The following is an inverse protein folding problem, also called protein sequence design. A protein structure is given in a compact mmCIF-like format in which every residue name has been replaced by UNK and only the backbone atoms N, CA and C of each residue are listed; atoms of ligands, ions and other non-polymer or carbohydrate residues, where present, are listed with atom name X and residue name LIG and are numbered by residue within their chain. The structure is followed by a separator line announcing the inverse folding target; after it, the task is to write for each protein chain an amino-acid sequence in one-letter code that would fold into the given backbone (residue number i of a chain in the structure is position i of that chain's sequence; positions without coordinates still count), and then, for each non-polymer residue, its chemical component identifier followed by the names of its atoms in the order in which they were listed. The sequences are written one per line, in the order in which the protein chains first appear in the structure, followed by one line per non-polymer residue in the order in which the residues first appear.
data_IF_552299976249
#
_entry.id   IF_552299976249
#
_cell.length_a   1.000
_cell.length_b   1.000
_cell.length_c   1.000
_cell.angle_alpha   90.00
_cell.angle_beta   90.00
_cell.angle_gamma   90.00
#
_symmetry.space_group_name_H-M   'P 1'
#
loop_
_entity.id
_entity.type
_entity.pdbx_description
1 polymer ?
#
# COMPACT_ATOMS: atom_id res chain seq x y z
N UNK A 1 8.66 -17.51 -44.46
CA UNK A 1 8.53 -17.09 -43.73
C UNK A 1 9.36 -15.85 -42.99
N UNK A 2 8.14 -14.72 -42.84
CA UNK A 2 8.67 -13.18 -42.76
C UNK A 2 9.42 -13.16 -41.54
N UNK A 3 10.85 -12.36 -42.04
CA UNK A 3 11.49 -11.72 -40.63
C UNK A 3 10.99 -10.42 -40.23
N UNK A 4 10.70 -10.55 -38.80
CA UNK A 4 10.89 -9.30 -37.84
C UNK A 4 10.96 -7.61 -38.14
N UNK A 5 10.27 -7.00 -37.92
CA UNK A 5 10.58 -5.88 -37.26
C UNK A 5 11.29 -4.75 -38.35
N UNK A 6 10.50 -3.53 -38.49
CA UNK A 6 10.54 -2.28 -38.56
C UNK A 6 9.55 -1.39 -38.36
N UNK A 7 9.54 -1.31 -37.13
CA UNK A 7 8.08 -0.32 -36.44
C UNK A 7 8.74 0.92 -36.71
N UNK A 8 7.93 1.95 -37.94
CA UNK A 8 7.84 2.74 -38.39
C UNK A 8 7.86 3.94 -37.03
N UNK A 9 9.24 4.54 -36.82
CA UNK A 9 9.43 5.71 -36.25
C UNK A 9 8.46 6.89 -37.51
N UNK A 10 7.44 7.41 -36.97
CA UNK A 10 6.70 8.73 -37.58
C UNK A 10 7.63 9.64 -36.78
N UNK A 11 8.20 10.34 -37.89
CA UNK A 11 8.69 11.52 -37.39
C UNK A 11 7.76 12.79 -37.06
N UNK A 12 7.74 13.02 -35.94
CA UNK A 12 7.05 13.73 -35.36
C UNK A 12 7.74 15.15 -35.81
N UNK A 13 6.28 15.70 -36.29
CA UNK A 13 6.37 16.77 -37.23
C UNK A 13 6.07 18.29 -36.56
N UNK A 14 6.37 18.29 -35.22
CA UNK A 14 6.21 19.37 -34.89
C UNK A 14 7.48 19.84 -34.39
N UNK A 15 7.94 21.24 -34.52
CA UNK A 15 9.79 21.61 -34.97
C UNK A 15 9.35 21.77 -33.35
N UNK A 16 10.58 21.57 -33.05
CA UNK A 16 11.00 21.82 -31.68
C UNK A 16 11.76 23.09 -31.39
N UNK A 17 10.68 23.98 -31.39
CA UNK A 17 10.60 25.72 -31.64
C UNK A 17 10.63 25.97 -30.02
N UNK A 18 11.03 26.49 -29.41
CA UNK A 18 11.05 27.13 -28.24
C UNK A 18 10.21 28.46 -28.16
N UNK A 19 10.27 28.75 -29.26
CA UNK A 19 9.53 30.00 -29.57
C UNK A 19 7.89 29.73 -30.47
N UNK A 20 7.09 30.80 -29.33
CA UNK A 20 5.59 30.40 -29.87
C UNK A 20 5.43 30.93 -31.38
N UNK A 21 5.19 30.42 -32.13
CA UNK A 21 4.55 30.45 -33.27
C UNK A 21 3.90 31.82 -33.56
N UNK A 22 3.84 32.73 -34.26
CA UNK A 22 3.55 34.57 -34.46
C UNK A 22 2.00 34.04 -35.14
N UNK A 23 1.06 34.00 -34.59
CA UNK A 23 -0.33 33.45 -35.37
C UNK A 23 -0.20 35.04 -36.60
N UNK A 24 -0.96 34.80 -37.75
CA UNK A 24 -1.55 36.30 -38.56
C UNK A 24 -2.39 36.50 -37.77
N UNK A 25 -2.39 37.98 -37.77
CA UNK A 25 -3.06 39.08 -36.81
C UNK A 25 -4.89 38.88 -38.01
N UNK A 26 -5.59 37.91 -37.70
CA UNK A 26 -6.78 37.74 -37.76
C UNK A 26 -7.63 38.33 -36.56
N UNK A 27 -8.76 39.18 -37.26
CA UNK A 27 -9.37 39.89 -35.92
C UNK A 27 -10.22 38.78 -34.70
N UNK A 28 -10.51 37.61 -34.75
CA UNK A 28 -10.82 36.70 -33.93
C UNK A 28 -9.46 35.60 -33.56
N UNK A 29 -9.44 35.16 -32.20
CA UNK A 29 -8.70 34.03 -32.01
C UNK A 29 -9.15 32.74 -31.65
N UNK A 30 -8.22 32.34 -32.17
CA UNK A 30 -8.75 30.77 -32.13
C UNK A 30 -9.82 30.39 -31.03
N UNK A 31 -10.84 29.47 -31.14
CA UNK A 31 -11.58 28.73 -30.05
C UNK A 31 -10.48 27.62 -29.26
N UNK A 32 -9.48 27.87 -28.19
CA UNK A 32 -9.12 27.26 -27.22
C UNK A 32 -10.21 25.98 -27.06
N UNK A 33 -10.01 24.65 -27.01
CA UNK A 33 -10.57 23.92 -26.80
C UNK A 33 -10.76 23.99 -24.93
N UNK A 34 -12.08 24.36 -24.69
CA UNK A 34 -12.22 24.12 -23.69
C UNK A 34 -11.52 23.04 -22.35
N UNK A 35 -11.20 22.13 -22.64
CA UNK A 35 -10.73 20.74 -21.94
C UNK A 35 -8.99 21.33 -21.69
N UNK A 36 -8.35 22.21 -23.01
CA UNK A 36 -7.33 22.40 -22.52
C UNK A 36 -7.24 23.66 -21.97
N UNK A 37 -8.59 24.79 -21.79
CA UNK A 37 -8.28 25.40 -20.70
C UNK A 37 -8.44 25.52 -19.23
N UNK A 38 -9.51 24.45 -19.24
CA UNK A 38 -9.64 23.54 -17.72
C UNK A 38 -8.25 22.78 -17.38
N UNK A 39 -7.54 22.36 -18.55
CA UNK A 39 -6.22 21.36 -17.57
C UNK A 39 -5.80 22.53 -17.16
N UNK A 40 -4.98 23.73 -18.14
CA UNK A 40 -4.66 24.73 -17.78
C UNK A 40 -4.33 25.63 -16.90
N UNK A 41 -5.91 25.68 -16.54
CA UNK A 41 -6.57 25.97 -14.96
C UNK A 41 -6.50 25.30 -14.02
N UNK A 42 -6.25 23.93 -14.03
CA UNK A 42 -6.27 23.30 -12.77
C UNK A 42 -4.83 22.97 -12.72
N UNK A 43 -3.50 23.12 -13.60
CA UNK A 43 -2.60 22.55 -13.38
C UNK A 43 -1.77 23.93 -12.38
N UNK A 44 -2.14 25.82 -13.37
CA UNK A 44 -1.49 26.63 -12.92
C UNK A 44 -2.48 27.40 -12.58
N UNK A 45 -3.17 27.03 -11.26
CA UNK A 45 -4.27 28.33 -10.67
C UNK A 45 -4.06 29.54 -10.56
N UNK A 46 -4.44 30.49 -11.56
CA UNK A 46 -4.17 31.53 -11.17
C UNK A 46 -4.65 32.44 -9.46
N UNK A 47 -5.29 31.98 -8.31
CA UNK A 47 -5.59 32.21 -7.50
C UNK A 47 -4.34 31.39 -6.26
N UNK A 48 -3.23 30.99 -7.01
CA UNK A 48 -2.48 30.16 -6.39
C UNK A 48 -1.90 31.01 -5.09
N UNK A 49 -2.11 30.94 -3.84
CA UNK A 49 -1.23 32.06 -2.90
C UNK A 49 0.55 31.99 -2.53
N UNK A 50 0.96 32.82 -3.12
CA UNK A 50 2.30 32.75 -2.47
C UNK A 50 2.65 32.52 -1.51
N UNK A 51 4.19 31.53 -1.74
CA UNK A 51 4.83 30.92 -0.68
C UNK A 51 4.99 31.82 0.58
N UNK A 52 4.57 30.97 1.72
CA UNK A 52 4.50 31.69 3.36
C UNK A 52 5.69 32.27 3.72
N UNK A 53 5.36 33.27 4.36
CA UNK A 53 6.54 33.66 4.82
C UNK A 53 6.31 33.74 6.52
N UNK A 54 7.52 33.53 7.17
CA UNK A 54 7.11 33.64 8.93
C UNK A 54 8.33 34.66 9.27
N UNK A 55 7.90 34.91 10.42
CA UNK A 55 8.58 35.63 11.18
C UNK A 55 9.38 34.81 12.27
N UNK A 56 11.17 34.86 12.41
CA UNK A 56 11.93 34.23 12.98
C UNK A 56 10.88 33.46 14.15
N UNK A 57 10.38 33.65 15.18
CA UNK A 57 9.79 33.11 16.47
C UNK A 57 9.08 31.70 15.66
N UNK A 58 7.77 32.13 14.42
CA UNK A 58 6.92 31.65 14.15
C UNK A 58 7.80 30.33 13.31
N UNK A 59 8.72 30.66 12.49
CA UNK A 59 9.40 29.88 11.89
C UNK A 59 9.94 28.76 13.17
N UNK A 60 10.86 28.95 13.88
CA UNK A 60 11.24 28.31 15.48
C UNK A 60 9.78 27.47 16.11
N UNK A 61 9.16 28.05 16.10
CA UNK A 61 7.49 26.99 16.51
C UNK A 61 7.34 26.26 15.33
N UNK A 62 7.26 26.60 14.06
CA UNK A 62 6.94 25.35 13.59
C UNK A 62 7.97 24.05 12.53
N UNK A 63 9.44 24.71 12.66
CA UNK A 63 10.22 23.84 12.99
C UNK A 63 10.01 22.71 14.05
N UNK A 64 10.22 23.17 15.16
CA UNK A 64 9.86 22.25 16.41
C UNK A 64 8.67 21.64 16.65
N UNK A 65 7.44 21.78 16.33
CA UNK A 65 6.37 20.94 16.09
C UNK A 65 7.09 19.97 15.34
N UNK A 66 7.24 20.44 13.35
CA UNK A 66 7.11 19.46 12.64
C UNK A 66 8.69 18.65 12.82
N UNK A 67 9.24 18.56 13.52
CA UNK A 67 10.86 17.87 13.77
C UNK A 67 9.91 16.97 15.41
N UNK A 68 9.18 17.50 15.97
CA UNK A 68 8.24 16.16 16.97
C UNK A 68 7.68 15.55 16.38
N UNK A 69 6.79 15.91 15.20
CA UNK A 69 5.95 15.29 14.80
C UNK A 69 6.71 14.15 13.55
N UNK A 70 7.99 14.06 13.09
CA UNK A 70 9.15 13.49 12.67
C UNK A 70 9.39 11.96 13.03
N UNK A 71 9.38 12.88 15.03
CA UNK A 71 9.73 11.70 16.15
C UNK A 71 8.80 10.64 16.22
N UNK A 72 7.66 11.78 16.30
CA UNK A 72 6.69 10.55 16.98
C UNK A 72 6.35 9.42 15.58
N UNK A 73 6.43 10.40 14.31
CA UNK A 73 5.73 9.15 13.35
C UNK A 73 6.96 7.84 13.31
N UNK A 74 8.15 8.39 14.09
CA UNK A 74 9.33 7.40 13.97
C UNK A 74 9.16 6.49 14.87
N UNK A 75 9.19 6.93 15.73
CA UNK A 75 8.34 5.88 16.76
C UNK A 75 7.29 5.29 17.03
N UNK A 76 6.42 5.57 16.30
CA UNK A 76 5.06 4.64 15.60
C UNK A 76 5.19 3.80 15.32
N UNK A 77 6.34 3.82 13.84
CA UNK A 77 6.62 3.21 13.08
C UNK A 77 7.26 2.01 13.38
N UNK A 78 8.92 2.50 14.30
CA UNK A 78 9.38 1.52 15.11
C UNK A 78 8.48 0.54 16.32
N UNK A 79 7.05 1.01 16.86
CA UNK A 79 6.62 0.00 17.66
C UNK A 79 5.59 -1.14 16.68
N UNK A 80 4.94 -0.50 15.62
CA UNK A 80 4.75 -1.23 14.79
C UNK A 80 5.89 -2.37 14.18
N UNK A 81 6.38 -1.92 13.66
CA UNK A 81 7.41 -3.35 13.32
C UNK A 81 7.99 -4.38 14.61
N UNK A 82 8.13 -3.73 15.48
CA UNK A 82 8.51 -4.71 16.81
C UNK A 82 7.50 -5.84 16.91
N UNK A 83 5.76 -5.12 17.29
CA UNK A 83 4.82 -5.75 16.93
C UNK A 83 4.64 -6.66 16.00
N UNK A 84 5.12 -6.23 14.95
CA UNK A 84 4.86 -7.54 13.62
C UNK A 84 5.78 -8.48 13.90
N UNK A 85 7.45 -7.93 14.22
CA UNK A 85 8.19 -9.25 14.53
C UNK A 85 7.92 -9.94 16.05
N UNK A 86 6.90 -9.66 16.91
CA UNK A 86 6.58 -9.88 17.66
C UNK A 86 5.86 -11.35 17.91
N UNK A 87 4.87 -11.07 16.42
CA UNK A 87 3.56 -11.47 15.97
C UNK A 87 4.16 -13.00 14.92
N UNK A 88 5.55 -12.00 14.35
CA UNK A 88 6.00 -13.48 13.58
C UNK A 88 7.09 -14.59 14.51
N UNK A 89 7.39 -13.91 15.66
CA UNK A 89 8.31 -14.98 16.23
C UNK A 89 7.43 -15.85 17.12
N UNK A 90 6.49 -15.55 17.51
CA UNK A 90 5.17 -16.26 18.37
C UNK A 90 4.96 -17.19 17.04
N UNK A 91 4.61 -16.74 15.71
CA UNK A 91 4.09 -17.53 14.66
C UNK A 91 4.55 -18.42 14.69
N UNK A 92 6.44 -18.67 14.05
CA UNK A 92 7.19 -19.17 14.46
C UNK A 92 7.77 -19.94 15.22
N UNK A 93 7.51 -19.51 16.67
CA UNK A 93 7.79 -20.75 17.73
C UNK A 93 6.74 -21.56 17.60
N UNK A 94 5.20 -21.28 17.52
CA UNK A 94 4.41 -22.34 17.38
C UNK A 94 4.10 -22.95 16.09
N UNK A 95 4.65 -22.58 14.93
CA UNK A 95 5.14 -23.50 13.43
C UNK A 95 5.99 -24.56 14.11
N UNK A 96 7.03 -24.20 14.73
CA UNK A 96 8.13 -25.29 15.02
C UNK A 96 7.78 -26.23 16.39
N UNK A 97 7.05 -25.61 17.11
CA UNK A 97 6.30 -26.82 18.04
C UNK A 97 5.30 -27.63 17.30
N UNK A 98 4.82 -27.26 16.24
CA UNK A 98 3.66 -27.84 15.45
C UNK A 98 4.66 -29.15 14.53
N UNK A 99 5.83 -28.68 14.23
CA UNK A 99 6.78 -29.65 13.23
C UNK A 99 6.96 -30.89 13.91
N UNK A 100 7.47 -30.97 15.31
CA UNK A 100 8.13 -31.68 16.20
C UNK A 100 6.67 -32.23 17.37
N UNK A 101 5.04 -32.20 16.72
CA UNK A 101 4.01 -32.35 17.16
C UNK A 101 3.65 -34.30 16.45
N UNK A 102 3.62 -35.07 17.51
CA UNK A 102 2.95 -36.15 16.83
C UNK A 102 0.92 -36.13 16.52
N UNK A 103 0.87 -37.28 15.94
CA UNK A 103 -0.64 -37.24 15.77
C UNK A 103 -1.70 -37.07 16.77
N UNK A 104 -1.01 -37.26 17.92
CA UNK A 104 -1.73 -37.54 19.26
C UNK A 104 -1.36 -35.95 20.25
N UNK A 105 -0.78 -35.10 19.45
CA UNK A 105 -0.53 -33.40 20.06
C UNK A 105 1.06 -33.68 21.27
N UNK A 106 1.72 -34.89 20.92
CA UNK A 106 2.13 -34.57 22.07
C UNK A 106 3.72 -34.26 21.44
N UNK A 107 4.48 -33.21 21.66
CA UNK A 107 5.60 -33.21 20.74
C UNK A 107 6.87 -34.32 21.75
N UNK A 108 7.28 -34.53 20.25
CA UNK A 108 8.35 -36.03 20.28
C UNK A 108 9.56 -35.32 20.12
N UNK A 109 10.63 -35.65 20.79
CA UNK A 109 12.05 -35.40 20.60
C UNK A 109 12.28 -36.29 19.18
N UNK A 110 13.05 -35.75 18.40
CA UNK A 110 12.89 -36.14 17.13
C UNK A 110 13.89 -37.43 16.93
N UNK A 111 15.18 -37.89 18.24
CA UNK A 111 15.75 -38.99 17.91
C UNK A 111 14.67 -40.20 19.02
N UNK A 112 13.61 -39.81 19.38
CA UNK A 112 12.67 -40.86 20.27
C UNK A 112 12.08 -41.48 19.01
N UNK A 113 11.63 -41.10 17.43
CA UNK A 113 10.34 -40.93 16.90
C UNK A 113 10.79 -42.72 16.10
N UNK A 114 9.80 -43.80 15.93
CA UNK A 114 9.62 -44.80 15.86
C UNK A 114 9.41 -44.69 14.45
N UNK A 115 10.00 -45.38 13.89
CA UNK A 115 9.85 -45.57 12.21
C UNK A 115 8.37 -45.47 11.71
N UNK A 116 8.20 -46.29 12.30
CA UNK A 116 6.41 -46.53 11.80
C UNK A 116 5.31 -45.37 12.25
N UNK A 117 5.61 -44.26 13.01
CA UNK A 117 5.02 -43.02 13.00
C UNK A 117 5.61 -42.20 12.43
N UNK A 118 6.87 -42.02 12.54
CA UNK A 118 7.63 -41.08 11.72
C UNK A 118 6.52 -40.13 10.12
N UNK A 119 5.44 -40.79 9.83
CA UNK A 119 4.80 -39.99 9.20
C UNK A 119 3.56 -39.09 9.25
N UNK A 120 3.11 -39.31 11.13
CA UNK A 120 1.65 -38.70 11.49
C UNK A 120 3.01 -37.42 12.05
N UNK A 121 3.86 -37.56 12.86
CA UNK A 121 4.86 -36.24 12.89
C UNK A 121 4.60 -35.30 11.98
N UNK A 122 4.80 -33.85 12.08
CA UNK A 122 4.67 -32.99 11.74
C UNK A 122 3.35 -33.13 10.62
N UNK A 123 2.66 -33.96 10.16
CA UNK A 123 1.60 -33.91 9.64
C UNK A 123 0.83 -32.04 9.78
N UNK A 124 -0.01 -32.09 11.17
CA UNK A 124 -0.32 -30.83 11.61
C UNK A 124 0.55 -29.24 10.89
N UNK A 125 1.90 -29.47 10.89
CA UNK A 125 2.37 -28.55 10.01
C UNK A 125 2.31 -28.34 8.47
N UNK A 126 2.62 -29.48 7.77
CA UNK A 126 2.42 -29.39 6.57
C UNK A 126 0.79 -29.43 6.02
N UNK A 127 0.03 -29.23 6.66
CA UNK A 127 -1.28 -28.89 6.88
C UNK A 127 -1.30 -27.24 6.73
N UNK A 128 -1.17 -26.92 7.72
CA UNK A 128 -1.21 -25.40 7.83
C UNK A 128 -0.44 -24.61 6.67
N UNK A 129 0.24 -25.37 6.44
CA UNK A 129 1.24 -24.59 5.70
C UNK A 129 0.64 -24.42 3.99
N UNK A 130 -0.45 -25.58 3.74
CA UNK A 130 -0.97 -24.64 2.54
C UNK A 130 -1.73 -23.92 2.53
N UNK A 131 -1.04 -23.05 1.39
CA UNK A 131 -2.04 -21.74 0.86
C UNK A 131 -3.28 -21.93 0.39
N UNK A 132 -3.94 -22.75 0.35
CA UNK A 132 -5.42 -22.87 -0.22
C UNK A 132 -6.23 -21.97 0.22
N UNK A 133 -7.29 -21.45 -0.52
CA UNK A 133 -8.01 -20.37 -0.69
C UNK A 133 -7.36 -18.69 -0.35
N UNK A 134 -6.14 -18.92 0.28
CA UNK A 134 -5.34 -17.63 0.85
C UNK A 134 -5.51 -16.79 -0.47
N UNK A 135 -5.45 -17.32 -1.59
CA UNK A 135 -5.56 -15.78 -2.87
C UNK A 135 -6.80 -15.51 -2.96
N UNK A 136 -8.27 -16.06 -2.37
CA UNK A 136 -9.88 -15.67 -3.07
C UNK A 136 -9.71 -14.26 -1.92
N UNK A 137 -8.94 -13.70 -1.00
CA UNK A 137 -8.75 -12.40 -0.49
C UNK A 137 -9.75 -12.96 1.29
N UNK A 138 -9.88 -11.71 1.49
CA UNK A 138 -10.39 -11.53 3.30
C UNK A 138 -11.79 -11.25 2.73
N UNK A 139 -12.76 -11.86 3.06
CA UNK A 139 -14.50 -11.78 3.49
C UNK A 139 -14.83 -10.01 3.72
N UNK A 140 -15.30 -9.40 3.13
CA UNK A 140 -15.71 -7.97 2.44
C UNK A 140 -16.03 -7.38 4.54
N UNK A 141 -16.85 -8.23 4.76
CA UNK A 141 -17.44 -8.00 6.27
C UNK A 141 -16.54 -7.99 7.33
N UNK A 142 -15.44 -8.43 7.33
CA UNK A 142 -14.27 -8.11 8.51
C UNK A 142 -13.06 -7.00 7.97
N UNK A 143 -13.27 -6.70 6.32
CA UNK A 143 -12.24 -5.58 6.03
C UNK A 143 -12.77 -4.29 5.99
N UNK A 144 -13.95 -3.63 6.93
CA UNK A 144 -14.31 -3.20 7.15
C UNK A 144 -13.50 -2.06 7.73
N UNK A 145 -13.37 -0.76 7.35
CA UNK A 145 -12.66 0.37 7.81
C UNK A 145 -13.07 1.16 8.88
N UNK A 146 -11.97 1.78 9.92
CA UNK A 146 -12.32 2.28 11.22
C UNK A 146 -13.24 3.79 10.81
N UNK A 147 -14.53 3.98 11.52
CA UNK A 147 -14.99 5.38 11.20
C UNK A 147 -14.84 5.69 12.52
N UNK A 148 -14.74 7.60 12.39
CA UNK A 148 -14.86 8.91 13.35
C UNK A 148 -15.70 8.43 14.31
N UNK A 149 -17.43 7.76 13.94
CA UNK A 149 -18.18 7.74 15.02
C UNK A 149 -19.00 6.31 14.40
N UNK A 150 -19.15 5.71 15.70
CA UNK A 150 -19.52 4.30 15.45
C UNK A 150 -21.12 4.13 14.84
N UNK A 151 -21.78 3.59 14.41
CA UNK A 151 -23.23 3.10 13.54
C UNK A 151 -23.96 3.38 14.72
N UNK A 152 -24.92 4.01 14.29
CA UNK A 152 -26.30 4.19 15.65
C UNK A 152 -26.91 2.75 15.66
N UNK A 153 -26.60 1.79 15.20
CA UNK A 153 -27.02 0.31 15.14
C UNK A 153 -26.10 -0.63 15.89
N UNK A 154 -24.63 -0.18 16.01
CA UNK A 154 -23.40 -0.50 16.58
C UNK A 154 -22.94 -2.17 16.47
N UNK A 155 -23.44 -3.43 16.37
CA UNK A 155 -22.68 -4.34 16.52
C UNK A 155 -24.19 -5.09 16.41
N UNK A 156 -24.42 -6.27 15.18
CA UNK A 156 -25.33 -7.01 14.44
C UNK A 156 -25.29 -8.15 15.93
N UNK A 157 -25.70 -7.88 17.16
CA UNK A 157 -26.16 -9.43 17.68
C UNK A 157 -26.82 -10.48 17.49
N UNK A 158 -28.06 -9.98 16.45
CA UNK A 158 -29.12 -11.06 15.75
C UNK A 158 -28.41 -11.75 14.28
N UNK A 159 -27.21 -11.57 14.40
CA UNK A 159 -26.72 -12.14 12.60
C UNK A 159 -26.78 -13.87 13.35
N UNK A 160 -27.40 -14.66 12.02
CA UNK A 160 -27.79 -16.33 12.30
C UNK A 160 -27.06 -16.38 10.59
N UNK A 161 -26.88 -17.74 10.93
CA UNK A 161 -25.44 -18.68 10.02
C UNK A 161 -26.63 -18.48 8.94
#
# INVERSE_FOLDING_TARGET
MSCLACAFQQPQKSSFSTTAVLEARKKQKPKMDRRITLIRYFLQHPLTPRPLRFSRNRYLRHWTIHRAWQLFQSKVRQKRELELERQYNSMRGACEALRLMDGNGVQVDAESVDATKAKDVGRLYRIAMLKNDVWNGVPIEYARIQTHTPSRDGWNHEWTR
#
